data_IF_829677003023
#
_entry.id   IF_829677003023
#
_cell.length_a   1.000
_cell.length_b   1.000
_cell.length_c   1.000
_cell.angle_alpha   90.00
_cell.angle_beta   90.00
_cell.angle_gamma   90.00
#
_symmetry.space_group_name_H-M   'P 1'
#
loop_
_entity.id
_entity.type
_entity.pdbx_description
1 polymer ?
#
# COMPACT_ATOMS: atom_id res chain seq x y z
N UNK A 1 -1.58 -13.65 1.95
CA UNK A 1 -1.60 -12.57 2.45
C UNK A 1 -3.57 -12.33 3.65
N UNK A 2 -4.19 -12.53 3.30
CA UNK A 2 -5.32 -13.17 3.42
C UNK A 2 -5.53 -14.19 4.65
N UNK A 3 -4.96 -15.15 4.58
CA UNK A 3 -4.56 -15.94 5.56
C UNK A 3 -3.50 -15.44 6.64
N UNK A 4 -2.66 -15.17 6.14
CA UNK A 4 -1.05 -14.41 6.98
C UNK A 4 -1.79 -13.25 8.31
N UNK A 5 -2.81 -12.40 7.48
CA UNK A 5 -3.65 -12.09 8.81
C UNK A 5 -4.36 -12.53 9.28
N UNK A 6 -5.40 -13.48 9.15
CA UNK A 6 -6.12 -14.24 9.84
C UNK A 6 -5.63 -15.43 10.71
N UNK A 7 -4.35 -15.58 10.73
CA UNK A 7 -3.21 -15.92 11.28
C UNK A 7 -3.12 -15.41 12.51
N UNK A 8 -2.43 -14.03 12.47
CA UNK A 8 -2.04 -12.83 12.99
C UNK A 8 -3.15 -12.39 13.86
N UNK A 9 -4.55 -12.46 13.49
CA UNK A 9 -5.48 -12.13 14.17
C UNK A 9 -5.91 -10.83 13.79
N UNK A 10 -5.29 -10.24 12.37
CA UNK A 10 -5.40 -9.16 12.09
C UNK A 10 -7.09 -8.96 10.99
N UNK A 11 -7.90 -8.02 11.10
CA UNK A 11 -9.16 -8.31 10.43
C UNK A 11 -9.43 -7.57 9.00
N UNK A 12 -7.92 -7.15 9.03
CA UNK A 12 -7.52 -6.53 7.40
C UNK A 12 -8.32 -7.80 6.23
N UNK A 13 -8.83 -7.09 5.10
CA UNK A 13 -8.53 -8.26 4.18
C UNK A 13 -9.42 -9.51 4.66
N UNK A 14 -10.29 -9.56 6.09
CA UNK A 14 -11.16 -10.45 6.38
C UNK A 14 -12.45 -10.83 5.80
N UNK A 15 -13.70 -9.74 5.32
CA UNK A 15 -14.71 -9.73 4.30
C UNK A 15 -14.84 -9.84 3.09
N UNK A 16 -13.82 -10.78 2.83
CA UNK A 16 -13.97 -10.68 0.94
C UNK A 16 -13.44 -9.40 0.34
N UNK A 17 -12.70 -8.76 0.83
CA UNK A 17 -12.00 -8.16 0.11
C UNK A 17 -10.11 -8.79 0.45
N UNK A 18 -9.08 -8.00 -0.69
CA UNK A 18 -9.31 -8.06 -2.15
C UNK A 18 -10.02 -9.03 -2.68
N UNK A 19 -11.39 -8.78 -3.72
CA UNK A 19 -11.62 -10.38 -4.62
C UNK A 19 -11.01 -10.08 -5.60
N UNK A 20 -11.19 -11.29 -6.71
CA UNK A 20 -10.84 -11.39 -7.90
C UNK A 20 -11.14 -10.62 -8.75
N UNK A 21 -12.53 -9.57 -8.90
CA UNK A 21 -12.65 -8.62 -9.64
C UNK A 21 -12.05 -7.19 -9.30
N UNK A 22 -11.58 -7.03 -8.06
CA UNK A 22 -10.60 -5.83 -7.79
C UNK A 22 -9.13 -6.08 -8.69
N UNK A 23 -8.77 -7.59 -8.15
CA UNK A 23 -7.67 -7.87 -8.95
C UNK A 23 -7.37 -7.77 -10.52
N UNK A 24 -8.48 -8.58 -11.32
CA UNK A 24 -8.75 -7.95 -12.69
C UNK A 24 -8.50 -6.78 -13.10
N UNK A 25 -9.41 -5.64 -12.01
CA UNK A 25 -9.57 -4.39 -12.21
C UNK A 25 -8.16 -3.54 -12.55
N UNK A 26 -7.29 -3.70 -11.36
CA UNK A 26 -6.19 -3.67 -11.39
C UNK A 26 -5.37 -3.86 -12.36
N UNK A 27 -5.00 -5.27 -13.18
CA UNK A 27 -4.62 -5.45 -14.36
C UNK A 27 -5.12 -4.75 -15.70
N UNK A 28 -5.83 -4.40 -15.79
CA UNK A 28 -6.59 -3.86 -16.58
C UNK A 28 -6.50 -2.50 -16.51
N UNK A 29 -6.10 -1.80 -15.46
CA UNK A 29 -5.71 -0.64 -15.54
C UNK A 29 -4.13 -0.57 -15.71
N UNK A 30 -3.28 -1.36 -15.76
CA UNK A 30 -1.61 -1.91 -15.88
C UNK A 30 -0.87 -1.42 -14.80
N UNK A 31 -2.13 -0.75 -13.35
CA UNK A 31 -1.28 -0.96 -12.15
C UNK A 31 -0.80 -2.14 -11.34
N UNK A 32 -1.23 -3.08 -11.81
CA UNK A 32 -1.01 -4.55 -10.67
C UNK A 32 1.02 -5.19 -11.32
N UNK A 33 1.34 -4.92 -10.30
CA UNK A 33 3.12 -5.33 -10.55
C UNK A 33 3.37 -6.95 -9.69
N UNK A 34 4.28 -7.64 -10.51
CA UNK A 34 4.71 -9.07 -9.66
C UNK A 34 6.17 -8.69 -9.96
N UNK A 35 6.47 -8.84 -7.95
CA UNK A 35 8.17 -9.50 -8.30
C UNK A 35 8.33 -10.96 -8.65
N UNK A 36 9.13 -11.43 -9.34
CA UNK A 36 9.42 -13.33 -9.96
C UNK A 36 10.92 -12.98 -9.70
N UNK A 37 10.95 -14.18 -9.50
CA UNK A 37 12.62 -14.70 -9.81
C UNK A 37 12.55 -16.68 -10.04
N UNK A 38 13.54 -16.68 -10.82
CA UNK A 38 13.19 -17.97 -11.81
C UNK A 38 12.10 -18.56 -11.69
N UNK A 39 11.22 -17.68 -12.24
CA UNK A 39 9.69 -18.23 -12.55
C UNK A 39 8.83 -18.44 -11.47
N UNK A 40 9.31 -17.90 -10.12
CA UNK A 40 8.34 -18.23 -9.04
C UNK A 40 8.15 -16.83 -8.80
N UNK A 41 6.62 -16.27 -8.38
CA UNK A 41 6.17 -14.92 -8.45
C UNK A 41 6.26 -15.19 -6.83
N UNK A 42 6.99 -13.92 -6.30
CA UNK A 42 7.71 -13.36 -4.79
C UNK A 42 6.61 -12.91 -4.35
N UNK A 43 5.71 -12.17 -4.76
CA UNK A 43 5.27 -10.86 -4.45
C UNK A 43 4.47 -9.90 -5.49
N UNK A 44 3.22 -9.20 -4.65
CA UNK A 44 2.22 -8.48 -6.17
C UNK A 44 2.36 -7.36 -5.04
N UNK A 45 2.11 -5.98 -6.28
CA UNK A 45 1.88 -4.72 -5.78
C UNK A 45 1.15 -4.09 -6.50
N UNK A 46 -0.25 -2.58 -6.16
CA UNK A 46 -0.19 -2.46 -7.01
C UNK A 46 -0.11 -0.66 -6.60
N UNK A 47 0.11 0.10 -7.99
CA UNK A 47 0.80 1.46 -8.18
C UNK A 47 -0.04 1.52 -8.66
N UNK A 48 -0.73 2.98 -8.00
CA UNK A 48 -1.45 4.09 -9.09
C UNK A 48 -1.32 5.36 -8.60
N UNK A 49 -1.26 6.18 -9.72
CA UNK A 49 -1.08 7.75 -9.99
C UNK A 49 -2.37 8.29 -9.81
N UNK A 50 -3.82 7.58 -9.33
CA UNK A 50 -5.18 8.01 -9.34
C UNK A 50 -5.44 8.54 -8.15
N UNK A 51 -5.73 10.05 -7.75
CA UNK A 51 -6.22 10.22 -6.95
C UNK A 51 -7.13 9.26 -5.82
N UNK A 52 -7.25 8.99 -4.65
CA UNK A 52 -7.84 8.32 -3.74
C UNK A 52 -8.77 9.27 -2.93
N UNK A 53 -9.49 9.07 -2.91
CA UNK A 53 -11.04 10.30 -2.66
C UNK A 53 -10.88 9.70 -1.07
N UNK A 54 -10.72 8.76 -0.63
CA UNK A 54 -10.86 8.53 1.03
C UNK A 54 -9.90 9.24 1.97
N UNK A 55 -8.54 9.63 0.94
CA UNK A 55 -7.44 10.18 1.72
C UNK A 55 -7.73 11.53 1.94
N UNK A 56 -8.96 12.57 1.13
CA UNK A 56 -9.11 13.71 1.23
C UNK A 56 -10.08 14.10 2.44
N UNK A 57 -10.54 12.80 3.00
CA UNK A 57 -10.83 13.02 4.71
C UNK A 57 -10.08 12.35 5.52
N UNK A 58 -8.63 12.99 5.37
CA UNK A 58 -7.87 12.68 6.75
C UNK A 58 -8.05 12.96 7.39
N UNK A 59 -7.96 12.38 8.72
CA UNK A 59 -8.87 13.39 10.46
C UNK A 59 -7.48 12.66 11.46
N UNK A 60 -7.81 13.21 12.38
CA UNK A 60 -6.14 13.10 13.55
C UNK A 60 -4.93 13.34 13.02
N UNK A 61 -4.94 14.37 11.95
CA UNK A 61 -3.83 15.27 11.38
C UNK A 61 -4.00 15.51 9.95
N UNK A 62 -2.93 15.28 9.23
CA UNK A 62 -3.06 16.04 8.25
C UNK A 62 -1.73 14.94 7.17
N UNK A 63 -1.71 15.17 6.15
CA UNK A 63 -1.17 14.93 5.17
C UNK A 63 0.33 15.63 4.85
N UNK A 64 1.25 14.89 4.88
CA UNK A 64 2.68 16.13 4.78
C UNK A 64 2.90 17.21 3.67
N UNK A 65 2.42 16.93 2.32
CA UNK A 65 2.06 17.91 1.61
C UNK A 65 0.42 18.45 1.22
N UNK A 66 0.87 19.65 0.60
CA UNK A 66 -0.41 20.24 0.34
C UNK A 66 -1.10 19.46 -0.48
N UNK A 67 -2.77 20.21 -0.04
CA UNK A 67 -3.67 19.48 -1.08
C UNK A 67 -3.93 18.63 -2.58
N UNK A 68 -3.28 19.75 -3.34
CA UNK A 68 -3.26 20.10 -4.27
C UNK A 68 -1.84 19.18 -4.84
N UNK A 69 -1.29 18.93 -4.49
CA UNK A 69 0.10 17.76 -4.26
C UNK A 69 -0.12 16.38 -5.49
N UNK A 70 0.16 16.01 -6.20
CA UNK A 70 0.02 14.92 -6.93
C UNK A 70 0.94 13.71 -6.26
N UNK A 71 0.19 12.59 -6.03
CA UNK A 71 1.15 11.68 -5.27
C UNK A 71 0.96 9.85 -6.09
N UNK A 72 1.68 9.56 -5.57
CA UNK A 72 1.51 7.83 -5.95
C UNK A 72 1.07 7.16 -4.68
N UNK A 73 -0.20 6.30 -4.81
CA UNK A 73 -0.38 5.37 -3.96
C UNK A 73 -0.05 3.75 -4.04
N UNK A 74 0.84 3.10 -3.07
CA UNK A 74 1.05 1.75 -3.29
C UNK A 74 0.03 0.76 -2.04
N UNK A 75 -1.12 0.52 -2.97
CA UNK A 75 -2.32 -1.08 -2.70
C UNK A 75 -1.44 -2.29 -2.71
N UNK A 76 -2.41 -2.67 -1.75
CA UNK A 76 -2.63 -4.02 -2.00
C UNK A 76 -0.80 -4.84 -2.32
N UNK A 77 -0.23 -4.45 -0.96
CA UNK A 77 1.26 -5.25 -1.63
C UNK A 77 0.96 -6.46 -0.66
N UNK A 78 1.60 -7.27 -1.22
CA UNK A 78 1.66 -8.89 -0.63
C UNK A 78 2.90 -9.39 -0.67
N UNK A 79 3.73 -10.42 0.09
CA UNK A 79 4.19 -11.29 -0.35
C UNK A 79 3.98 -12.39 -0.08
N UNK A 80 4.70 -13.80 -0.93
CA UNK A 80 4.43 -15.13 -0.74
C UNK A 80 4.94 -15.80 0.41
N UNK A 81 4.09 -15.88 1.39
CA UNK A 81 4.02 -16.56 2.82
C UNK A 81 5.70 -17.58 2.93
N UNK A 82 5.68 -18.39 1.76
CA UNK A 82 6.93 -19.00 1.72
C UNK A 82 8.20 -18.38 1.40
N UNK A 83 7.93 -17.03 0.53
CA UNK A 83 9.08 -16.33 0.60
C UNK A 83 9.47 -15.35 1.28
N UNK A 84 8.70 -14.84 2.04
CA UNK A 84 8.86 -13.77 3.33
C UNK A 84 10.60 -13.26 3.70
N UNK A 85 10.52 -12.30 3.87
CA UNK A 85 11.84 -11.86 4.28
C UNK A 85 12.89 -11.69 3.43
N UNK A 86 12.64 -11.79 1.45
CA UNK A 86 13.56 -11.90 1.09
C UNK A 86 13.69 -10.77 0.35
N UNK A 87 13.40 -9.54 0.99
CA UNK A 87 13.46 -7.85 0.47
C UNK A 87 12.56 -7.84 -0.82
N UNK A 88 11.16 -8.48 -1.10
CA UNK A 88 10.00 -8.10 -2.07
C UNK A 88 9.74 -6.49 -1.81
N UNK A 89 8.86 -6.85 -0.43
CA UNK A 89 8.82 -5.44 -0.23
C UNK A 89 9.38 -4.15 -0.69
N UNK A 90 10.94 -4.47 -0.19
CA UNK A 90 11.81 -2.94 0.11
C UNK A 90 11.79 -3.20 -1.44
N UNK A 91 12.12 -3.80 -2.62
CA UNK A 91 12.02 -4.38 -3.80
C UNK A 91 10.87 -2.99 -4.53
N UNK A 92 9.35 -3.88 -4.48
CA UNK A 92 8.39 -2.91 -4.99
C UNK A 92 8.68 -1.39 -4.17
N UNK A 93 9.26 -0.77 -2.99
CA UNK A 93 9.51 0.13 -2.92
C UNK A 93 10.21 1.39 -3.55
N UNK A 94 11.47 0.54 -3.67
CA UNK A 94 12.45 1.29 -4.65
C UNK A 94 11.90 1.46 -6.07
N UNK A 95 10.95 0.32 -6.52
CA UNK A 95 10.86 0.43 -7.73
C UNK A 95 9.98 1.67 -7.93
N UNK A 96 8.61 1.78 -7.09
CA UNK A 96 8.04 2.88 -6.61
C UNK A 96 8.22 3.96 -6.80
N UNK A 97 9.61 4.31 -5.71
CA UNK A 97 10.16 5.79 -5.84
C UNK A 97 10.70 5.99 -6.85
N UNK A 98 11.56 4.90 -7.77
CA UNK A 98 12.33 5.49 -9.07
C UNK A 98 11.12 5.91 -9.98
N UNK A 99 10.09 5.40 -10.40
CA UNK A 99 8.89 5.12 -11.09
C UNK A 99 8.02 6.73 -10.92
N UNK A 100 7.82 6.82 -8.92
CA UNK A 100 7.36 8.58 -9.26
C UNK A 100 8.51 9.25 -9.06
N UNK A 101 9.31 9.33 -9.21
CA UNK A 101 10.73 10.80 -9.09
C UNK A 101 10.47 10.63 -11.04
N UNK A 102 10.40 9.95 -11.70
CA UNK A 102 10.69 9.54 -13.36
C UNK A 102 9.31 10.83 -13.51
N UNK A 103 8.15 10.25 -12.82
CA UNK A 103 7.07 11.47 -13.38
C UNK A 103 7.01 12.50 -12.88
N UNK A 104 8.07 12.83 -12.32
CA UNK A 104 8.12 14.46 -10.91
C UNK A 104 7.23 14.02 -9.62
N UNK A 105 6.72 12.92 -9.57
CA UNK A 105 5.72 12.93 -8.54
C UNK A 105 6.80 12.36 -6.93
N UNK A 106 6.51 13.61 -6.16
CA UNK A 106 7.41 13.59 -4.80
C UNK A 106 6.45 13.10 -3.71
N UNK A 107 5.55 12.44 -3.69
CA UNK A 107 4.59 11.73 -2.70
C UNK A 107 4.34 10.46 -2.89
N UNK A 108 4.60 9.40 -2.05
CA UNK A 108 3.78 7.80 -1.96
C UNK A 108 3.21 8.35 -0.56
N UNK A 109 2.01 7.73 -0.93
CA UNK A 109 0.83 7.37 0.38
C UNK A 109 0.44 5.95 0.44
N UNK A 110 0.41 5.40 1.45
CA UNK A 110 0.03 4.40 1.79
C UNK A 110 -0.95 4.24 2.81
N UNK A 111 -2.00 3.56 3.46
CA UNK A 111 -2.63 3.14 4.05
C UNK A 111 -2.68 1.38 4.72
N UNK A 112 -3.18 1.33 6.09
CA UNK A 112 -2.82 0.07 6.54
C UNK A 112 -3.86 -0.26 8.02
N UNK A 113 -4.60 -1.12 8.12
CA UNK A 113 -5.29 -1.21 9.42
C UNK A 113 -4.44 -1.01 10.79
N UNK A 114 -5.51 -0.79 11.63
CA UNK A 114 -4.52 0.02 12.93
C UNK A 114 -3.70 -1.62 13.44
N UNK A 115 -4.27 -3.09 13.08
CA UNK A 115 -3.69 -3.71 14.05
C UNK A 115 -2.85 -4.48 13.13
N UNK A 116 -2.06 -3.87 11.92
CA UNK A 116 -1.57 -4.40 11.19
C UNK A 116 0.32 -3.57 11.67
N UNK A 117 0.96 -4.42 13.06
CA UNK A 117 1.79 -3.61 13.42
C UNK A 117 2.89 -4.12 12.58
N UNK A 118 2.72 -5.33 11.81
CA UNK A 118 4.27 -5.48 11.34
C UNK A 118 4.28 -4.33 10.27
N UNK A 119 3.70 -4.07 9.20
CA UNK A 119 3.05 -2.98 8.17
C UNK A 119 3.14 -1.70 8.45
N UNK A 120 2.96 -1.49 9.87
CA UNK A 120 3.34 0.00 10.75
C UNK A 120 4.70 -0.07 10.82
N UNK A 121 5.62 -0.74 11.26
CA UNK A 121 6.72 -0.80 12.11
C UNK A 121 7.19 -0.97 10.44
N UNK A 122 7.13 -1.59 9.48
CA UNK A 122 7.74 -1.51 8.17
C UNK A 122 8.08 -0.24 7.43
N UNK A 123 6.83 0.23 7.49
CA UNK A 123 6.79 1.79 7.34
C UNK A 123 7.78 2.95 7.35
N UNK A 124 7.80 2.57 8.33
CA UNK A 124 8.66 3.73 9.35
C UNK A 124 9.91 3.33 9.48
N UNK A 125 10.17 1.97 9.15
CA UNK A 125 11.52 2.01 8.89
C UNK A 125 12.33 2.42 7.67
N UNK A 126 11.06 2.22 6.52
CA UNK A 126 11.48 3.03 5.22
C UNK A 126 11.41 4.50 5.04
N UNK A 127 10.73 5.11 5.99
CA UNK A 127 10.83 6.52 5.57
C UNK A 127 9.42 7.10 5.79
N UNK A 128 8.43 6.54 5.56
CA UNK A 128 7.10 6.97 5.97
C UNK A 128 6.90 7.41 7.06
N UNK A 129 5.90 8.38 7.25
CA UNK A 129 5.65 9.23 8.39
C UNK A 129 3.91 8.93 8.55
N UNK A 130 3.79 8.84 9.68
CA UNK A 130 2.09 8.31 10.03
C UNK A 130 1.67 9.89 10.37
N UNK A 131 0.51 10.16 9.46
CA UNK A 131 -0.08 11.27 9.13
C UNK A 131 -1.39 11.50 9.90
N UNK A 132 -2.23 10.45 10.17
CA UNK A 132 -3.45 10.57 10.57
C UNK A 132 -4.60 9.55 10.68
N UNK A 133 -6.04 9.34 10.20
CA UNK A 133 -6.82 8.26 10.12
C UNK A 133 -7.67 8.83 8.54
N UNK A 134 -7.84 7.64 7.96
CA UNK A 134 -8.84 7.77 6.90
C UNK A 134 -9.74 6.65 6.94
N UNK A 135 -10.93 6.80 6.63
CA UNK A 135 -12.03 6.06 6.65
C UNK A 135 -11.88 5.56 5.55
N UNK A 136 -12.49 4.04 5.32
CA UNK A 136 -12.63 3.37 3.77
C UNK A 136 -14.45 3.36 3.87
N UNK A 137 -14.67 2.97 2.09
CA UNK A 137 -16.17 3.40 2.33
C UNK A 137 -17.07 2.56 2.99
N UNK A 138 -16.26 1.47 3.52
CA UNK A 138 -17.62 0.42 4.15
C UNK A 138 -16.86 1.05 5.87
N UNK A 139 -16.69 1.68 6.01
CA UNK A 139 -16.38 2.39 7.31
C UNK A 139 -15.39 2.29 8.45
N UNK A 140 -14.24 1.59 7.53
CA UNK A 140 -13.57 0.85 8.30
C UNK A 140 -12.29 1.70 7.97
N UNK A 141 -11.81 1.76 9.32
CA UNK A 141 -10.22 2.59 10.12
C UNK A 141 -9.15 2.35 9.20
N UNK A 142 -8.66 3.14 8.78
CA UNK A 142 -6.93 2.94 8.34
C UNK A 142 -6.18 4.01 8.65
N UNK A 143 -4.69 3.53 9.59
CA UNK A 143 -3.59 4.19 9.43
C UNK A 143 -3.17 5.05 8.19
N UNK A 144 -2.87 6.47 7.76
CA UNK A 144 -2.36 6.91 6.78
C UNK A 144 -0.67 7.49 6.84
N UNK A 145 -0.21 7.06 5.79
CA UNK A 145 1.42 7.46 6.05
C UNK A 145 2.11 7.93 5.04
N UNK A 146 3.08 8.89 5.09
CA UNK A 146 3.21 9.61 3.88
C UNK A 146 4.64 9.61 3.60
N UNK A 147 5.58 9.28 2.58
CA UNK A 147 7.20 9.28 2.11
C UNK A 147 6.93 10.37 1.20
N UNK A 148 7.95 11.64 1.40
CA UNK A 148 8.35 12.39 0.86
C UNK A 148 9.64 12.56 0.53
N UNK A 149 9.66 12.49 -1.45
CA UNK A 149 10.89 11.71 -1.63
C UNK A 149 11.70 13.16 -2.37
#
# INVERSE_FOLDING_TARGET
>A
AQQSFRDQGVDQWQDGYPNEEVILEDIRKGQSYVAEEKGIILGTAVISFEKEKTYDGIENGQWLTPGDTKYMVIHRIATHYEYKRRGTAGAFLEFARETARRRGVLSIRIDTHPDNQIMQSWLCKNGFIYCGWIWLINGSLRYAYENVL
#
